data_IF_503030310861
#
_entry.id   IF_503030310861
#
_cell.length_a   1.000
_cell.length_b   1.000
_cell.length_c   1.000
_cell.angle_alpha   90.00
_cell.angle_beta   90.00
_cell.angle_gamma   90.00
#
_symmetry.space_group_name_H-M   'P 1'
#
loop_
_entity.id
_entity.type
_entity.pdbx_description
1 polymer ?
#
# COMPACT_ATOMS: atom_id res chain seq x y z
N UNK A 1 -62.92 34.64 -68.32
CA UNK A 1 -61.18 34.73 -67.77
C UNK A 1 -60.75 33.02 -67.06
N UNK A 2 -60.24 32.76 -68.11
CA UNK A 2 -60.05 31.42 -67.96
C UNK A 2 -58.05 31.49 -67.63
N UNK A 3 -57.80 31.68 -66.53
CA UNK A 3 -56.28 31.28 -66.34
C UNK A 3 -56.30 29.53 -67.10
N UNK A 4 -55.02 29.31 -67.15
CA UNK A 4 -54.48 28.51 -67.55
C UNK A 4 -53.73 27.31 -66.79
N UNK A 5 -55.05 26.31 -66.20
CA UNK A 5 -54.33 25.47 -65.03
C UNK A 5 -53.16 24.38 -65.48
N UNK A 6 -52.84 24.24 -66.64
CA UNK A 6 -51.84 23.48 -67.51
C UNK A 6 -50.55 24.67 -67.32
N UNK A 7 -50.42 25.95 -66.74
CA UNK A 7 -49.01 27.05 -66.79
C UNK A 7 -49.00 26.87 -64.97
N UNK A 8 -49.19 26.18 -64.40
CA UNK A 8 -49.40 26.30 -63.00
C UNK A 8 -48.75 24.87 -62.67
N UNK A 9 -49.30 24.09 -63.16
CA UNK A 9 -48.76 22.63 -63.70
C UNK A 9 -47.54 22.70 -63.82
N UNK A 10 -46.90 22.90 -64.93
CA UNK A 10 -45.89 23.15 -65.46
C UNK A 10 -44.59 24.17 -64.43
N UNK A 11 -45.10 25.23 -63.46
CA UNK A 11 -44.44 25.90 -62.55
C UNK A 11 -44.39 25.64 -61.72
N UNK A 12 -45.12 24.78 -61.11
CA UNK A 12 -45.18 23.62 -59.83
C UNK A 12 -43.64 22.22 -60.08
N UNK A 13 -43.92 21.66 -61.34
CA UNK A 13 -42.99 20.83 -61.59
C UNK A 13 -41.47 21.53 -61.95
N UNK A 14 -41.30 22.56 -61.99
CA UNK A 14 -40.02 23.07 -62.07
C UNK A 14 -39.48 23.67 -60.83
N UNK A 15 -40.18 24.00 -60.00
CA UNK A 15 -39.64 24.71 -58.67
C UNK A 15 -39.64 23.02 -57.84
N UNK A 16 -40.65 22.21 -57.99
CA UNK A 16 -40.07 20.73 -57.24
C UNK A 16 -38.85 20.42 -57.39
N UNK A 17 -38.75 20.07 -59.26
CA UNK A 17 -36.73 19.92 -59.66
C UNK A 17 -35.80 20.67 -59.05
N UNK A 18 -36.26 21.66 -58.91
CA UNK A 18 -34.70 22.96 -58.95
C UNK A 18 -34.72 22.40 -57.27
N UNK A 19 -36.08 22.58 -56.09
CA UNK A 19 -35.85 21.88 -54.54
C UNK A 19 -35.23 20.62 -54.63
N UNK A 20 -35.72 19.40 -55.24
CA UNK A 20 -34.48 18.53 -55.15
C UNK A 20 -33.00 18.48 -55.68
N UNK A 21 -32.78 19.32 -56.59
CA UNK A 21 -31.29 19.81 -56.88
C UNK A 21 -30.69 20.26 -55.80
N UNK A 22 -31.72 21.49 -54.77
CA UNK A 22 -30.75 21.94 -54.04
C UNK A 22 -30.43 20.82 -52.41
N UNK A 23 -31.02 19.59 -52.40
CA UNK A 23 -30.77 18.91 -51.36
C UNK A 23 -29.77 18.03 -51.49
N UNK A 24 -29.82 17.27 -52.86
CA UNK A 24 -28.45 16.58 -53.14
C UNK A 24 -27.22 16.93 -53.76
N UNK A 25 -27.05 18.20 -54.47
CA UNK A 25 -26.60 19.12 -54.82
C UNK A 25 -25.06 19.32 -54.22
N UNK A 26 -25.10 19.26 -53.06
CA UNK A 26 -23.73 19.89 -52.33
C UNK A 26 -22.56 18.95 -52.81
N UNK A 27 -22.92 17.47 -52.36
CA UNK A 27 -21.80 16.35 -52.73
C UNK A 27 -21.31 16.06 -53.62
N UNK A 28 -22.45 15.81 -54.66
CA UNK A 28 -22.17 15.89 -55.84
C UNK A 28 -20.61 16.98 -56.77
N UNK A 29 -21.81 18.16 -56.46
CA UNK A 29 -20.14 18.85 -57.03
C UNK A 29 -18.80 18.86 -56.38
N UNK A 30 -19.02 18.50 -55.16
CA UNK A 30 -17.62 18.24 -54.28
C UNK A 30 -16.90 17.16 -55.33
N UNK A 31 -17.94 15.67 -55.28
CA UNK A 31 -17.51 14.93 -55.63
C UNK A 31 -16.46 15.10 -57.22
N UNK A 32 -16.96 16.34 -57.74
CA UNK A 32 -17.02 16.73 -59.34
C UNK A 32 -15.66 17.19 -59.94
N UNK A 33 -15.33 18.24 -58.37
CA UNK A 33 -14.20 18.96 -57.67
C UNK A 33 -12.94 18.40 -57.14
N UNK A 34 -13.07 16.86 -57.01
CA UNK A 34 -11.92 16.00 -56.42
C UNK A 34 -12.33 16.91 -54.70
N UNK A 35 -12.94 17.04 -54.33
CA UNK A 35 -13.51 17.76 -53.07
C UNK A 35 -13.83 16.68 -51.78
N UNK A 36 -13.38 15.84 -50.79
CA UNK A 36 -14.45 14.82 -49.72
C UNK A 36 -15.52 14.95 -49.88
N UNK A 37 -16.34 14.23 -49.75
CA UNK A 37 -17.64 14.51 -49.66
C UNK A 37 -18.28 14.32 -47.89
N UNK A 38 -19.50 14.77 -47.70
CA UNK A 38 -19.46 14.80 -46.20
C UNK A 38 -19.39 13.24 -45.86
N UNK A 39 -19.72 12.53 -46.36
CA UNK A 39 -19.22 10.87 -45.91
C UNK A 39 -17.97 10.74 -45.56
N UNK A 40 -17.05 10.71 -46.63
CA UNK A 40 -15.32 11.08 -46.48
C UNK A 40 -15.08 12.09 -45.08
N UNK A 41 -15.79 12.52 -44.43
CA UNK A 41 -15.29 13.75 -43.78
C UNK A 41 -16.00 13.20 -42.15
N UNK A 42 -16.74 12.63 -42.26
CA UNK A 42 -17.78 11.41 -41.37
C UNK A 42 -16.53 10.57 -41.20
N UNK A 43 -16.23 9.76 -42.05
CA UNK A 43 -15.27 8.21 -42.30
C UNK A 43 -13.93 9.15 -41.48
N UNK A 44 -13.82 9.97 -42.07
CA UNK A 44 -11.80 10.45 -41.33
C UNK A 44 -12.47 11.13 -40.02
N UNK A 45 -13.45 11.43 -39.17
CA UNK A 45 -13.88 11.83 -38.28
C UNK A 45 -13.65 11.08 -36.99
N UNK A 46 -14.64 9.68 -37.43
CA UNK A 46 -14.63 8.53 -36.65
C UNK A 46 -13.08 7.55 -36.46
N UNK A 47 -12.19 7.41 -37.66
CA UNK A 47 -11.11 7.56 -37.63
C UNK A 47 -10.01 8.03 -36.66
N UNK A 48 -9.99 9.60 -36.14
CA UNK A 48 -9.29 10.19 -35.81
C UNK A 48 -9.88 9.79 -34.17
N UNK A 49 -11.21 9.64 -34.45
CA UNK A 49 -11.52 9.86 -32.74
C UNK A 49 -11.43 8.29 -32.48
N UNK A 50 -11.31 7.29 -33.36
CA UNK A 50 -10.50 5.91 -32.62
C UNK A 50 -9.11 6.22 -32.15
N UNK A 51 -8.78 6.47 -33.06
CA UNK A 51 -7.04 7.01 -33.38
C UNK A 51 -7.17 7.67 -31.60
N UNK A 52 -7.22 8.73 -31.52
CA UNK A 52 -7.63 9.33 -30.14
C UNK A 52 -7.78 8.61 -29.21
N UNK A 53 -8.85 7.57 -28.87
CA UNK A 53 -9.33 6.70 -27.71
C UNK A 53 -8.18 5.52 -27.99
N UNK A 54 -7.65 5.15 -28.68
CA UNK A 54 -6.46 4.40 -28.30
C UNK A 54 -5.30 5.10 -27.96
N UNK A 55 -5.20 6.33 -28.04
CA UNK A 55 -3.89 7.26 -27.57
C UNK A 55 -4.00 7.69 -26.20
N UNK A 56 -5.24 7.54 -25.92
CA UNK A 56 -5.35 7.89 -24.56
C UNK A 56 -5.74 6.85 -23.36
N UNK A 57 -6.01 5.65 -24.13
CA UNK A 57 -6.00 4.38 -23.39
C UNK A 57 -4.34 4.10 -22.71
N UNK A 58 -3.47 4.45 -23.80
CA UNK A 58 -2.23 3.58 -23.92
C UNK A 58 -1.56 5.02 -23.12
N UNK A 59 -2.03 6.07 -22.79
CA UNK A 59 -1.42 7.26 -21.83
C UNK A 59 -2.00 6.84 -20.73
N UNK A 60 -3.38 6.40 -20.54
CA UNK A 60 -3.22 5.91 -19.30
C UNK A 60 -3.20 4.67 -18.59
N UNK A 61 -2.25 3.80 -19.88
CA UNK A 61 -1.67 2.83 -18.86
C UNK A 61 -0.55 2.91 -18.92
N UNK A 62 0.18 3.55 -19.31
CA UNK A 62 1.68 3.98 -18.81
C UNK A 62 1.50 5.22 -17.65
N UNK A 63 0.81 5.66 -17.62
CA UNK A 63 0.97 6.94 -16.11
C UNK A 63 0.55 5.78 -14.95
N UNK A 64 -0.60 4.59 -15.98
CA UNK A 64 -0.81 3.52 -14.31
C UNK A 64 0.60 2.70 -13.94
N UNK A 65 1.33 2.18 -15.45
CA UNK A 65 2.35 1.38 -14.84
C UNK A 65 3.43 2.60 -14.14
N UNK A 66 3.83 3.71 -14.82
CA UNK A 66 4.63 4.94 -14.13
C UNK A 66 4.45 4.77 -12.36
N UNK A 67 2.88 4.82 -12.09
CA UNK A 67 2.71 5.06 -10.69
C UNK A 67 2.81 4.08 -10.12
N UNK A 68 2.97 2.43 -10.50
CA UNK A 68 3.28 1.39 -9.85
C UNK A 68 5.29 1.33 -9.85
N UNK A 69 5.87 1.76 -10.47
CA UNK A 69 7.11 1.83 -10.51
C UNK A 69 7.49 2.71 -9.37
N UNK A 70 6.61 3.77 -9.35
CA UNK A 70 7.25 4.95 -8.29
C UNK A 70 6.22 4.51 -6.90
N UNK A 71 5.53 3.65 -6.50
CA UNK A 71 5.00 2.89 -5.64
C UNK A 71 6.45 1.83 -4.76
N UNK A 72 6.62 0.88 -6.02
CA UNK A 72 7.80 -0.09 -5.79
C UNK A 72 8.72 0.34 -5.43
N UNK A 73 9.83 1.17 -5.99
CA UNK A 73 10.62 2.12 -5.54
C UNK A 73 10.35 3.13 -4.05
N UNK A 74 9.27 3.40 -3.66
CA UNK A 74 8.97 4.16 -2.57
C UNK A 74 9.08 2.91 -1.41
N UNK A 75 8.43 1.66 -1.86
CA UNK A 75 8.57 0.63 -0.75
C UNK A 75 10.00 0.22 -0.70
N UNK A 76 10.52 -0.12 -1.71
CA UNK A 76 11.82 -0.47 -1.39
C UNK A 76 12.96 0.43 -0.36
N UNK A 77 12.89 1.62 -0.58
CA UNK A 77 13.49 2.71 0.39
C UNK A 77 13.01 2.68 1.67
N UNK A 78 11.98 2.39 1.95
CA UNK A 78 10.90 2.79 3.22
C UNK A 78 12.07 0.87 3.56
N UNK A 79 11.79 0.09 3.38
CA UNK A 79 12.09 -1.44 3.80
C UNK A 79 13.81 -1.09 3.83
N UNK A 80 14.34 -0.68 2.93
CA UNK A 80 15.99 -0.67 2.92
C UNK A 80 16.27 0.46 4.15
N UNK A 81 15.45 1.74 4.28
CA UNK A 81 15.41 2.60 5.49
C UNK A 81 15.22 1.29 7.14
N UNK A 82 14.25 0.66 7.00
CA UNK A 82 13.58 0.20 8.45
C UNK A 82 14.52 -0.76 8.78
N UNK A 83 15.35 -1.12 7.62
CA UNK A 83 16.36 -2.48 7.44
C UNK A 83 17.64 -1.98 8.49
N UNK A 84 17.68 -0.46 8.18
CA UNK A 84 19.30 0.20 8.84
C UNK A 84 18.27 1.33 9.84
N UNK A 85 17.65 1.18 10.69
CA UNK A 85 17.15 1.58 11.79
C UNK A 85 17.10 0.58 12.67
N UNK A 86 16.82 -0.77 12.16
CA UNK A 86 16.71 -1.99 13.01
C UNK A 86 18.08 -2.38 13.16
N UNK A 87 18.86 -2.44 12.53
CA UNK A 87 20.74 -2.45 12.71
C UNK A 87 21.23 -1.42 13.76
N UNK A 88 21.05 -0.18 13.41
CA UNK A 88 20.91 1.02 14.24
C UNK A 88 20.48 0.61 16.17
N UNK A 89 19.76 0.42 15.88
CA UNK A 89 18.78 0.24 17.05
C UNK A 89 19.95 -1.25 18.10
N UNK A 90 20.06 -2.23 17.38
CA UNK A 90 20.53 -3.63 17.74
C UNK A 90 21.98 -3.10 18.41
N UNK A 91 22.60 -2.02 17.43
CA UNK A 91 23.92 -1.55 18.11
C UNK A 91 23.59 -0.70 19.02
N UNK A 92 22.74 0.45 18.91
CA UNK A 92 22.85 0.83 20.58
C UNK A 92 22.39 -0.65 21.67
N UNK A 93 21.31 -1.10 21.40
CA UNK A 93 20.97 -2.06 23.05
C UNK A 93 22.58 -3.07 22.74
N UNK A 94 23.03 -3.20 22.11
CA UNK A 94 24.61 -3.81 22.27
C UNK A 94 25.67 -2.86 23.14
N UNK A 95 26.04 -1.68 22.70
CA UNK A 95 26.73 -0.64 23.43
C UNK A 95 25.97 -0.90 24.30
N UNK A 96 24.91 -0.26 25.23
CA UNK A 96 24.62 -0.73 26.27
C UNK A 96 24.76 -1.84 27.18
N UNK A 97 25.27 -2.85 26.70
CA UNK A 97 25.60 -3.77 27.57
C UNK A 97 24.69 -5.07 27.64
N UNK A 98 23.95 -4.70 27.17
CA UNK A 98 22.47 -5.78 26.95
C UNK A 98 22.51 -6.80 25.99
N UNK A 99 22.37 -7.62 26.44
CA UNK A 99 22.22 -9.26 25.32
C UNK A 99 21.22 -9.23 24.52
N UNK A 100 20.96 -10.04 23.39
CA UNK A 100 20.18 -10.41 22.75
C UNK A 100 20.09 -11.80 22.74
N UNK A 101 19.16 -12.22 23.05
CA UNK A 101 18.89 -13.89 22.66
C UNK A 101 17.98 -14.34 21.85
N UNK A 102 18.07 -15.57 21.08
CA UNK A 102 16.99 -16.18 20.62
C UNK A 102 16.29 -16.84 21.27
N UNK A 103 14.96 -17.07 21.27
CA UNK A 103 14.22 -17.97 21.60
C UNK A 103 14.48 -20.00 21.35
N UNK A 104 14.80 -20.18 20.47
CA UNK A 104 15.33 -21.15 20.12
C UNK A 104 16.60 -21.72 20.64
N UNK A 105 17.58 -20.45 20.66
CA UNK A 105 18.74 -20.94 20.90
C UNK A 105 19.07 -21.19 23.03
N UNK A 106 18.09 -20.65 23.49
CA UNK A 106 17.39 -20.76 24.75
C UNK A 106 16.98 -21.76 25.03
N UNK A 107 16.33 -23.01 24.28
CA UNK A 107 15.50 -23.63 24.50
C UNK A 107 14.35 -23.73 25.11
N UNK A 108 13.83 -22.50 25.17
CA UNK A 108 12.53 -21.67 25.43
C UNK A 108 11.28 -22.84 24.96
N UNK A 109 10.39 -23.12 25.47
CA UNK A 109 9.06 -23.25 25.33
C UNK A 109 8.69 -22.20 25.15
N UNK A 110 8.73 -22.03 23.86
CA UNK A 110 7.18 -21.16 23.37
C UNK A 110 5.94 -21.51 23.55
N UNK A 111 5.38 -21.65 24.97
CA UNK A 111 4.05 -22.16 24.88
C UNK A 111 3.36 -20.58 23.83
N UNK A 112 2.18 -20.69 22.98
CA UNK A 112 1.50 -19.90 22.12
C UNK A 112 0.96 -18.57 22.88
N UNK A 113 2.07 -17.99 23.87
CA UNK A 113 1.57 -16.87 24.87
C UNK A 113 2.15 -16.11 24.33
N UNK A 114 3.44 -15.91 23.29
CA UNK A 114 3.93 -14.86 22.98
C UNK A 114 3.50 -14.48 21.69
N UNK A 115 2.71 -13.27 21.68
CA UNK A 115 2.11 -12.11 20.87
C UNK A 115 3.44 -11.29 19.74
N UNK A 116 4.83 -11.00 20.71
CA UNK A 116 5.32 -9.75 19.94
C UNK A 116 6.52 -10.25 19.63
N UNK A 117 7.67 -9.95 18.92
CA UNK A 117 8.64 -10.44 18.71
C UNK A 117 9.90 -9.57 19.46
N UNK A 118 9.89 -8.98 20.42
CA UNK A 118 10.82 -8.47 21.22
C UNK A 118 9.99 -8.35 22.48
N UNK A 119 10.83 -9.04 23.59
CA UNK A 119 10.76 -8.55 24.98
C UNK A 119 12.02 -7.86 25.97
N UNK A 120 11.70 -7.31 26.58
CA UNK A 120 12.64 -6.83 27.84
C UNK A 120 12.74 -8.05 28.88
N UNK A 121 13.59 -9.05 29.12
CA UNK A 121 13.94 -10.15 30.19
C UNK A 121 13.98 -9.28 31.45
N UNK A 122 13.49 -8.98 32.49
CA UNK A 122 13.70 -8.60 33.99
C UNK A 122 13.93 -9.47 34.98
N UNK A 123 13.96 -10.66 35.01
CA UNK A 123 13.95 -11.60 35.72
C UNK A 123 13.63 -12.81 35.34
N UNK A 124 14.53 -13.99 35.90
CA UNK A 124 14.63 -15.73 35.19
C UNK A 124 14.38 -16.55 37.23
N UNK A 125 13.77 -17.27 37.19
CA UNK A 125 13.04 -18.15 38.14
C UNK A 125 12.92 -19.47 38.24
N UNK A 126 13.50 -20.47 39.34
CA UNK A 126 13.22 -21.71 39.37
C UNK A 126 12.14 -22.16 39.58
N UNK A 127 11.60 -21.11 40.08
CA UNK A 127 10.19 -21.65 40.33
C UNK A 127 9.41 -20.53 39.80
N UNK A 128 7.75 -21.02 39.56
CA UNK A 128 6.85 -20.31 38.64
C UNK A 128 5.92 -19.84 40.15
N UNK A 129 5.81 -19.96 41.31
CA UNK A 129 5.35 -19.20 42.01
C UNK A 129 6.63 -17.71 42.11
N UNK A 130 7.57 -17.81 42.43
CA UNK A 130 8.24 -16.93 42.59
C UNK A 130 8.32 -15.29 41.18
N UNK A 131 8.34 -16.10 39.98
CA UNK A 131 8.14 -15.58 38.87
C UNK A 131 6.65 -15.21 38.90
N UNK A 132 5.75 -15.68 39.55
CA UNK A 132 4.12 -15.18 39.67
C UNK A 132 4.18 -13.93 40.64
N UNK A 133 4.77 -13.66 42.00
CA UNK A 133 4.73 -13.18 43.40
C UNK A 133 5.73 -11.73 42.40
N UNK A 134 6.81 -12.00 41.23
CA UNK A 134 7.17 -10.68 40.46
C UNK A 134 6.35 -10.27 39.61
N UNK A 135 5.57 -11.03 38.86
CA UNK A 135 4.77 -10.59 37.80
C UNK A 135 3.86 -9.66 38.60
N UNK A 136 3.26 -9.71 39.87
CA UNK A 136 2.72 -8.71 40.21
C UNK A 136 2.97 -7.35 40.68
N UNK A 137 4.55 -7.77 40.99
CA UNK A 137 5.05 -6.29 41.73
C UNK A 137 5.28 -5.36 40.17
N UNK A 138 5.58 -6.51 38.87
CA UNK A 138 5.64 -5.12 38.08
C UNK A 138 4.08 -4.93 37.40
N UNK A 139 3.13 -5.37 37.16
CA UNK A 139 2.08 -5.11 36.85
C UNK A 139 1.62 -3.82 38.01
N UNK A 140 1.74 -3.36 38.91
CA UNK A 140 2.25 -2.43 39.60
C UNK A 140 2.69 -1.03 38.75
N UNK A 141 3.45 -1.67 37.35
CA UNK A 141 4.08 -0.33 36.89
C UNK A 141 3.61 -0.24 35.58
N UNK A 142 2.92 1.19 35.18
CA UNK A 142 2.36 1.26 34.50
C UNK A 142 2.95 1.20 32.89
N UNK A 143 2.35 0.54 31.77
CA UNK A 143 3.08 0.28 30.62
C UNK A 143 4.16 -1.24 30.17
N UNK A 144 4.09 -1.41 31.84
CA UNK A 144 5.42 -3.17 31.80
C UNK A 144 4.74 -3.98 31.22
N UNK A 145 3.65 -4.70 31.37
CA UNK A 145 3.17 -5.26 30.18
C UNK A 145 3.68 -6.66 30.66
N UNK A 146 3.86 -7.64 32.12
CA UNK A 146 4.55 -8.87 32.26
C UNK A 146 4.12 -9.78 31.57
N UNK A 147 5.07 -10.45 31.29
CA UNK A 147 4.73 -11.79 30.20
C UNK A 147 5.58 -13.11 30.61
N UNK A 148 5.16 -14.00 31.04
CA UNK A 148 5.83 -15.62 31.65
C UNK A 148 6.51 -15.92 30.36
N UNK A 149 7.25 -16.62 30.21
CA UNK A 149 8.54 -17.06 29.16
C UNK A 149 8.85 -18.46 29.63
N UNK A 150 8.21 -19.61 29.48
CA UNK A 150 8.92 -21.11 30.37
C UNK A 150 9.84 -21.51 29.48
N UNK A 151 10.77 -22.10 29.81
CA UNK A 151 11.87 -22.77 29.24
C UNK A 151 11.70 -24.38 29.27
N UNK A 152 12.32 -24.96 28.43
CA UNK A 152 11.86 -26.16 28.25
C UNK A 152 13.29 -27.02 29.46
N UNK A 153 14.25 -26.63 30.22
CA UNK A 153 14.99 -26.58 31.74
C UNK A 153 13.81 -26.58 32.79
N UNK A 154 12.67 -26.06 32.88
CA UNK A 154 12.14 -25.79 33.94
C UNK A 154 11.55 -24.31 34.31
N UNK A 155 12.92 -23.40 34.18
CA UNK A 155 12.86 -22.20 34.21
C UNK A 155 11.78 -21.12 33.65
N UNK A 156 11.70 -20.52 34.53
CA UNK A 156 10.54 -19.36 34.28
C UNK A 156 11.14 -18.11 34.06
N UNK A 157 10.92 -17.45 33.14
CA UNK A 157 11.50 -15.88 32.62
C UNK A 157 10.27 -14.78 32.49
N UNK A 158 10.68 -13.66 33.34
CA UNK A 158 9.83 -12.36 32.87
C UNK A 158 10.16 -11.78 32.19
N UNK A 159 9.47 -11.21 31.26
CA UNK A 159 9.28 -10.54 29.99
C UNK A 159 8.58 -9.24 29.79
N UNK A 160 8.64 -7.92 29.99
CA UNK A 160 8.18 -7.03 29.92
C UNK A 160 8.32 -6.20 28.57
N UNK A 161 7.49 -5.11 28.49
CA UNK A 161 7.28 -4.12 26.99
C UNK A 161 7.32 -4.81 25.78
N UNK A 162 6.27 -5.80 25.61
CA UNK A 162 6.61 -6.32 24.64
C UNK A 162 6.10 -5.42 23.36
N UNK A 163 7.15 -5.55 22.42
CA UNK A 163 7.42 -5.18 20.95
C UNK A 163 7.23 -6.09 19.75
N UNK A 164 7.12 -5.22 18.71
CA UNK A 164 7.55 -6.28 17.68
C UNK A 164 8.69 -5.57 16.44
N UNK A 165 9.03 -3.94 17.15
CA UNK A 165 10.53 -3.75 16.16
C UNK A 165 11.35 -3.20 17.55
N UNK A 166 12.51 -3.50 16.97
CA UNK A 166 13.92 -3.73 17.72
C UNK A 166 14.02 -2.08 17.93
N UNK A 167 13.69 -1.56 17.28
CA UNK A 167 13.64 0.52 17.71
C UNK A 167 12.97 0.51 18.90
N UNK A 168 11.33 0.04 18.81
CA UNK A 168 10.73 0.44 20.23
C UNK A 168 11.43 -0.37 21.19
N UNK A 169 12.07 -1.22 21.31
CA UNK A 169 12.96 -2.01 22.38
C UNK A 169 13.80 -1.17 22.69
N UNK A 170 14.86 -0.55 22.34
CA UNK A 170 16.39 0.18 22.34
C UNK A 170 15.41 1.90 22.94
N UNK A 171 14.37 2.20 22.76
CA UNK A 171 13.58 3.36 22.81
C UNK A 171 13.11 3.50 24.95
N UNK A 172 12.41 1.64 24.65
CA UNK A 172 12.23 1.70 26.32
C UNK A 172 12.81 0.97 27.23
N UNK A 173 13.77 0.90 27.03
CA UNK A 173 15.06 -0.46 27.47
C UNK A 173 15.51 1.04 28.58
N UNK A 174 15.92 1.86 28.41
CA UNK A 174 16.10 2.83 29.29
C UNK A 174 15.75 3.87 30.34
N UNK A 175 14.35 3.06 30.15
CA UNK A 175 12.98 3.07 30.71
C UNK A 175 12.74 2.01 32.02
N UNK A 176 12.86 0.92 31.33
CA UNK A 176 12.51 -0.25 31.94
C UNK A 176 14.17 -0.67 32.91
N UNK A 177 15.16 -0.01 32.30
CA UNK A 177 16.36 -0.05 33.59
C UNK A 177 16.01 0.85 34.84
N UNK A 178 15.56 1.88 34.39
CA UNK A 178 15.70 2.94 35.79
C UNK A 178 14.60 2.60 37.11
N UNK A 179 13.98 1.27 36.20
CA UNK A 179 12.91 0.89 37.19
C UNK A 179 13.61 0.14 38.79
N UNK A 180 13.19 0.19 39.75
CA UNK A 180 13.68 -0.57 40.73
C UNK A 180 13.59 -1.95 40.79
N UNK A 181 12.71 -2.38 39.97
CA UNK A 181 12.82 -4.04 39.67
C UNK A 181 13.29 -4.87 38.94
N UNK A 182 14.19 -3.75 38.04
CA UNK A 182 14.88 -4.10 36.67
C UNK A 182 16.71 -4.92 37.57
N UNK A 183 16.95 -5.61 36.95
CA UNK A 183 18.07 -6.15 37.50
C UNK A 183 19.24 -5.31 36.06
N UNK A 184 20.18 -5.41 36.75
CA UNK A 184 21.69 -4.85 35.76
C UNK A 184 21.71 -6.13 34.66
N UNK A 185 21.58 -7.05 34.74
CA UNK A 185 21.87 -7.78 33.63
C UNK A 185 20.38 -8.31 32.79
N UNK A 186 19.98 -7.20 33.05
CA UNK A 186 18.43 -7.56 32.09
C UNK A 186 18.60 -7.26 30.43
N UNK A 187 18.33 -8.68 29.49
CA UNK A 187 18.29 -8.88 28.72
C UNK A 187 17.35 -8.87 27.41
N UNK A 188 17.20 -8.77 26.50
CA UNK A 188 16.31 -8.62 25.21
C UNK A 188 16.04 -10.23 24.90
N UNK A 189 14.85 -10.84 24.86
CA UNK A 189 14.48 -12.10 24.00
C UNK A 189 13.54 -11.49 22.94
N UNK A 190 14.12 -11.90 21.69
CA UNK A 190 13.97 -12.22 20.68
C UNK A 190 13.15 -13.83 20.25
N UNK A 191 11.73 -13.47 19.88
CA UNK A 191 10.46 -14.28 19.17
C UNK A 191 10.92 -14.74 17.77
N UNK A 192 10.93 -15.30 17.12
CA UNK A 192 11.76 -15.16 15.62
C UNK A 192 9.94 -16.01 15.35
N UNK A 193 8.62 -16.27 15.81
CA UNK A 193 7.82 -16.85 15.45
C UNK A 193 6.87 -16.02 14.51
#
# INVERSE_FOLDING_TARGET
MCINVTYMKKSCILVLLAAAFVVEGCDFFRKVAGRPTSDDIEAKKVEIAHVQEKMAEHAREQARLDSIQVAMEQARLAEEKAAQDSLAAISVIKEKGVMMYDLESLRGLSSGELSHRYYVVVGSFKDAGNADKFISKVEAEPGMDPVKVRFRTGMVAVGVCPRNKVTQVAEVLDDVRAKSFCPKDAWVLVNEQ
#
